data_IF_315861654812
#
_entry.id   IF_315861654812
#
_cell.length_a   1.000
_cell.length_b   1.000
_cell.length_c   1.000
_cell.angle_alpha   90.00
_cell.angle_beta   90.00
_cell.angle_gamma   90.00
#
_symmetry.space_group_name_H-M   'P 1'
#
loop_
_entity.id
_entity.type
_entity.pdbx_description
1 polymer ?
#
# COMPACT_ATOMS: atom_id res chain seq x y z
N UNK A 1 1.27 24.37 -23.90
CA UNK A 1 1.45 23.88 -22.20
C UNK A 1 2.02 22.47 -22.43
N UNK A 2 3.85 22.57 -21.32
CA UNK A 2 4.03 20.99 -21.36
C UNK A 2 3.00 20.24 -20.31
N UNK A 3 3.26 19.18 -21.01
CA UNK A 3 2.15 18.47 -20.15
C UNK A 3 3.25 17.70 -19.04
N UNK A 4 2.36 17.77 -17.76
CA UNK A 4 2.53 17.42 -16.24
C UNK A 4 2.43 16.14 -15.83
N UNK A 5 3.58 14.88 -15.55
CA UNK A 5 3.00 13.77 -15.40
C UNK A 5 2.44 13.72 -13.83
N UNK A 6 1.45 12.71 -13.69
CA UNK A 6 1.36 12.61 -12.11
C UNK A 6 1.58 11.07 -11.74
N UNK A 7 2.22 10.44 -10.78
CA UNK A 7 2.14 9.31 -10.39
C UNK A 7 2.62 8.70 -8.98
N UNK A 8 2.41 7.94 -8.28
CA UNK A 8 2.90 7.39 -7.61
C UNK A 8 4.06 6.54 -7.19
N UNK A 9 4.15 5.45 -6.08
CA UNK A 9 5.16 4.51 -6.53
C UNK A 9 5.61 3.90 -7.07
N UNK A 10 6.80 3.06 -6.79
CA UNK A 10 7.36 1.74 -7.88
C UNK A 10 6.53 0.64 -7.75
N UNK A 11 6.06 0.36 -6.58
CA UNK A 11 5.28 -1.11 -6.54
C UNK A 11 3.68 -0.20 -6.24
N UNK A 12 3.10 0.10 -7.19
CA UNK A 12 1.79 0.61 -6.98
C UNK A 12 0.54 -0.34 -6.18
N UNK A 13 0.08 -0.01 -5.00
CA UNK A 13 -1.16 -0.51 -4.79
C UNK A 13 -2.79 0.60 -5.52
N UNK A 14 -3.50 0.30 -4.71
CA UNK A 14 -4.69 1.08 -5.26
C UNK A 14 -4.86 2.57 -4.98
N UNK A 15 -4.49 2.91 -3.72
CA UNK A 15 -3.91 4.39 -3.63
C UNK A 15 -3.01 4.98 -5.23
N UNK A 16 -2.16 4.87 -5.19
CA UNK A 16 -1.25 5.16 -5.81
C UNK A 16 -2.09 5.12 -7.04
N UNK A 17 -2.07 4.07 -7.72
CA UNK A 17 -2.86 4.10 -9.71
C UNK A 17 -4.50 4.75 -9.40
N UNK A 18 -5.05 5.08 -8.40
CA UNK A 18 -6.33 5.82 -8.42
C UNK A 18 -6.43 7.28 -7.67
N UNK A 19 -5.39 7.71 -7.22
CA UNK A 19 -4.88 8.95 -6.71
C UNK A 19 -4.09 9.70 -7.58
N UNK A 20 -2.92 8.69 -8.52
CA UNK A 20 -2.81 9.57 -9.87
C UNK A 20 -3.72 10.26 -11.08
N UNK A 21 -4.85 9.10 -11.21
CA UNK A 21 -5.56 9.13 -12.35
C UNK A 21 -6.51 10.12 -11.53
N UNK A 22 -7.15 10.31 -10.09
CA UNK A 22 -8.10 11.29 -9.68
C UNK A 22 -7.16 12.54 -9.78
N UNK A 23 -6.11 12.39 -9.44
CA UNK A 23 -5.37 14.02 -8.89
C UNK A 23 -4.96 14.81 -10.77
N UNK A 24 -4.61 13.57 -11.70
CA UNK A 24 -4.59 14.39 -12.61
C UNK A 24 -6.02 14.76 -13.62
N UNK A 25 -6.80 14.43 -12.94
CA UNK A 25 -8.43 14.84 -13.36
C UNK A 25 -8.88 16.20 -12.66
N UNK A 26 -8.30 16.66 -11.28
CA UNK A 26 -8.50 17.91 -10.81
C UNK A 26 -7.58 18.51 -11.27
N UNK A 27 -6.10 18.12 -11.95
CA UNK A 27 -5.29 19.24 -12.46
C UNK A 27 -5.88 19.85 -13.42
N UNK A 28 -6.38 19.05 -14.38
CA UNK A 28 -7.04 19.20 -15.80
C UNK A 28 -8.20 20.18 -15.87
N UNK A 29 -8.97 19.79 -14.62
CA UNK A 29 -10.52 20.52 -14.39
C UNK A 29 -9.86 22.15 -14.33
N UNK A 30 -8.81 22.43 -13.20
CA UNK A 30 -8.27 23.70 -13.18
C UNK A 30 -7.56 24.07 -14.03
N UNK A 31 -7.22 23.42 -15.53
CA UNK A 31 -6.30 24.06 -16.67
C UNK A 31 -5.18 23.72 -16.69
N UNK A 32 -4.70 23.07 -16.20
CA UNK A 32 -3.16 22.37 -16.04
C UNK A 32 -3.41 20.74 -16.45
N UNK A 33 -2.32 20.89 -18.09
CA UNK A 33 -2.64 20.04 -18.54
C UNK A 33 -1.77 18.99 -18.03
N UNK A 34 -2.26 17.45 -17.66
CA UNK A 34 -1.73 16.75 -16.61
C UNK A 34 -2.44 15.41 -17.06
N UNK A 35 -1.49 14.30 -17.32
CA UNK A 35 -1.54 12.77 -16.87
C UNK A 35 -1.01 12.47 -16.35
N UNK A 36 -1.87 11.40 -15.55
CA UNK A 36 -1.52 9.99 -14.73
C UNK A 36 -0.93 9.13 -15.45
N UNK A 37 0.50 8.87 -14.98
CA UNK A 37 1.22 7.59 -15.29
C UNK A 37 1.53 6.30 -14.10
N UNK A 38 1.95 5.49 -14.45
CA UNK A 38 2.37 4.35 -13.59
C UNK A 38 3.55 3.90 -13.27
N UNK A 39 3.94 3.35 -12.55
CA UNK A 39 6.16 2.87 -12.20
C UNK A 39 5.95 1.32 -12.40
N UNK A 40 5.32 0.63 -12.04
CA UNK A 40 4.94 -0.45 -12.33
C UNK A 40 3.80 -1.35 -12.50
N UNK A 41 3.69 -2.64 -12.31
CA UNK A 41 2.41 -3.46 -12.66
C UNK A 41 1.47 -3.35 -11.78
N UNK A 42 -0.44 -3.21 -12.13
CA UNK A 42 -1.46 -3.60 -11.12
C UNK A 42 -1.52 -4.47 -10.60
N UNK A 43 -2.24 -4.27 -9.33
CA UNK A 43 -2.69 -5.67 -8.43
C UNK A 43 -3.89 -5.86 -9.40
N UNK A 44 -4.41 -7.31 -8.60
CA UNK A 44 -5.96 -7.47 -9.13
C UNK A 44 -6.79 -6.74 -7.89
N UNK A 45 -6.58 -5.95 -7.04
CA UNK A 45 -7.19 -5.22 -6.39
C UNK A 45 -7.82 -4.09 -7.13
N UNK A 46 -6.25 -3.26 -7.50
CA UNK A 46 -6.17 -2.10 -8.61
C UNK A 46 -7.17 -2.46 -9.92
N UNK A 47 -7.19 -3.48 -10.91
CA UNK A 47 -7.71 -3.59 -11.55
C UNK A 47 -9.20 -4.17 -11.55
N UNK A 48 -9.59 -4.41 -10.34
CA UNK A 48 -11.08 -4.49 -10.23
C UNK A 48 -12.09 -3.11 -9.87
N UNK A 49 -10.64 -2.50 -9.27
CA UNK A 49 -11.29 -0.95 -9.06
C UNK A 49 -11.95 -0.22 -10.31
N UNK A 50 -10.24 -0.16 -11.36
CA UNK A 50 -10.61 0.51 -12.53
C UNK A 50 -11.41 -0.01 -13.14
N UNK A 51 -11.29 -1.45 -13.35
CA UNK A 51 -12.75 -2.08 -14.53
C UNK A 51 -14.15 -1.45 -13.91
N UNK A 52 -14.35 -1.72 -12.41
CA UNK A 52 -15.74 -1.07 -11.69
C UNK A 52 -15.81 0.41 -12.27
N UNK A 53 -15.01 0.95 -12.34
CA UNK A 53 -15.31 2.59 -12.37
C UNK A 53 -14.73 3.15 -13.32
N UNK A 54 -14.54 2.13 -14.69
CA UNK A 54 -14.96 2.36 -16.59
C UNK A 54 -13.29 3.03 -16.45
N UNK A 55 -11.61 2.74 -15.96
CA UNK A 55 -11.00 3.50 -16.50
C UNK A 55 -10.17 2.49 -16.76
N UNK A 56 -9.37 2.86 -18.24
CA UNK A 56 -7.79 1.92 -18.54
C UNK A 56 -6.82 2.38 -17.37
N UNK A 57 -5.99 1.22 -17.78
CA UNK A 57 -5.00 1.53 -16.49
C UNK A 57 -3.55 2.79 -17.15
N UNK A 58 -3.36 3.70 -16.24
CA UNK A 58 -2.32 4.49 -16.28
C UNK A 58 -0.99 3.75 -17.44
N UNK A 59 -0.83 4.43 -18.77
CA UNK A 59 0.56 4.18 -18.89
C UNK A 59 2.02 3.69 -18.48
N UNK A 60 2.42 2.69 -18.47
CA UNK A 60 3.69 2.47 -17.63
C UNK A 60 4.72 3.42 -18.65
N UNK A 61 5.68 3.84 -17.28
CA UNK A 61 7.05 4.61 -17.61
C UNK A 61 8.15 3.60 -16.74
N UNK A 62 9.24 3.97 -17.01
CA UNK A 62 10.14 3.68 -16.55
C UNK A 62 11.57 4.60 -15.96
N UNK A 63 11.25 5.83 -17.36
CA UNK A 63 12.36 6.77 -16.82
C UNK A 63 11.96 8.60 -17.06
N UNK A 64 11.48 8.95 -16.02
CA UNK A 64 10.44 9.93 -16.48
C UNK A 64 11.25 11.02 -16.43
N UNK A 65 12.38 11.69 -16.59
CA UNK A 65 13.55 12.12 -17.38
C UNK A 65 13.43 12.34 -19.01
N UNK A 66 12.90 11.66 -19.86
CA UNK A 66 12.75 11.36 -20.86
C UNK A 66 11.27 11.78 -21.63
N UNK A 67 10.65 11.76 -20.18
CA UNK A 67 9.01 11.74 -20.79
C UNK A 67 8.56 13.43 -20.30
N UNK A 68 8.73 14.01 -19.64
CA UNK A 68 8.51 15.17 -19.44
C UNK A 68 9.52 15.78 -18.08
N UNK A 69 9.48 17.58 -17.83
CA UNK A 69 10.51 18.15 -17.47
C UNK A 69 9.62 18.47 -15.80
N UNK A 70 8.37 18.52 -15.65
CA UNK A 70 7.74 18.47 -14.64
C UNK A 70 6.96 17.25 -14.20
N UNK A 71 7.06 17.04 -13.09
CA UNK A 71 6.34 16.25 -12.01
C UNK A 71 5.44 16.48 -11.26
N UNK A 72 4.58 15.60 -10.61
CA UNK A 72 3.50 15.64 -9.52
C UNK A 72 3.77 14.71 -9.10
N UNK A 73 4.02 14.26 -7.35
CA UNK A 73 3.75 12.97 -6.69
C UNK A 73 2.70 12.64 -6.06
N UNK A 74 2.21 11.34 -5.79
CA UNK A 74 1.28 11.24 -5.21
C UNK A 74 1.54 9.92 -4.58
N UNK A 75 0.93 9.99 -3.05
CA UNK A 75 0.94 8.75 -2.53
C UNK A 75 2.58 8.21 -2.11
N UNK A 76 3.90 8.74 -2.15
CA UNK A 76 4.75 9.14 -2.15
C UNK A 76 5.88 10.24 -2.00
N UNK A 77 6.96 10.07 -1.29
CA UNK A 77 7.85 11.19 -1.54
C UNK A 77 9.90 10.89 -1.40
N UNK A 78 9.57 9.52 -0.78
CA UNK A 78 11.20 9.00 -0.63
C UNK A 78 11.62 8.54 -2.27
N UNK A 79 12.56 9.12 -2.18
CA UNK A 79 13.32 8.88 -4.30
C UNK A 79 13.52 7.42 -4.14
N UNK A 80 13.80 6.99 -3.36
CA UNK A 80 13.92 5.71 -3.73
C UNK A 80 12.67 4.61 -4.18
N UNK A 81 11.92 5.18 -4.11
CA UNK A 81 10.21 4.55 -3.94
C UNK A 81 9.62 5.66 -5.74
N UNK A 82 10.39 6.24 -5.75
CA UNK A 82 9.66 7.13 -7.11
C UNK A 82 10.40 6.63 -8.74
N UNK A 83 9.94 7.63 -9.31
CA UNK A 83 10.45 6.77 -10.92
C UNK A 83 12.23 7.18 -11.18
N UNK A 84 13.00 6.31 -12.19
CA UNK A 84 14.18 6.49 -12.53
C UNK A 84 14.51 7.64 -13.01
N UNK A 85 15.62 8.29 -13.10
CA UNK A 85 15.37 10.20 -13.52
C UNK A 85 15.19 10.85 -12.53
N UNK A 86 14.30 10.44 -11.63
CA UNK A 86 12.99 11.62 -10.61
C UNK A 86 13.98 13.13 -10.41
N UNK A 87 15.51 12.91 -10.57
CA UNK A 87 16.12 13.59 -9.73
C UNK A 87 16.87 14.80 -10.73
N UNK A 88 16.59 14.57 -12.28
CA UNK A 88 16.85 15.03 -13.65
C UNK A 88 14.78 16.22 -13.78
N UNK A 89 14.05 15.84 -12.95
CA UNK A 89 12.57 16.44 -13.19
C UNK A 89 12.53 17.18 -12.46
N UNK A 90 11.73 18.65 -12.67
CA UNK A 90 10.94 19.41 -11.41
C UNK A 90 9.95 18.43 -10.82
N UNK A 91 10.36 18.66 -9.46
CA UNK A 91 8.65 18.30 -9.12
C UNK A 91 8.02 19.49 -8.38
N UNK A 92 6.45 19.35 -8.84
CA UNK A 92 5.60 20.71 -9.10
C UNK A 92 4.81 20.87 -7.42
N UNK A 93 4.71 19.43 -7.33
CA UNK A 93 3.71 18.97 -6.35
C UNK A 93 3.93 17.96 -5.24
N UNK A 94 3.50 17.67 -4.14
CA UNK A 94 3.39 16.06 -3.57
C UNK A 94 2.39 16.15 -2.53
N UNK A 95 1.39 15.34 -2.54
CA UNK A 95 -0.04 15.00 -1.68
C UNK A 95 0.64 13.53 -1.32
N UNK A 96 0.87 13.54 0.18
CA UNK A 96 0.93 12.13 0.37
C UNK A 96 0.35 12.14 2.37
N UNK A 97 0.02 11.26 2.28
CA UNK A 97 -0.37 10.66 3.99
C UNK A 97 1.28 9.98 5.15
N UNK A 98 2.09 9.96 3.89
CA UNK A 98 3.49 8.81 4.59
C UNK A 98 4.27 9.70 5.11
N UNK A 99 5.28 9.20 5.98
CA UNK A 99 6.69 9.85 6.65
C UNK A 99 7.32 10.36 5.85
N UNK A 100 7.78 11.80 5.50
CA UNK A 100 8.49 12.47 5.04
C UNK A 100 10.33 12.04 5.22
N UNK A 101 10.50 11.12 4.13
CA UNK A 101 12.12 11.02 3.54
C UNK A 101 12.63 11.06 3.71
N UNK A 102 14.30 11.27 3.11
CA UNK A 102 15.00 11.57 1.77
C UNK A 102 14.39 12.19 0.65
N UNK A 103 13.90 13.07 0.97
CA UNK A 103 12.89 14.32 0.50
C UNK A 103 14.03 15.53 0.05
N UNK A 104 14.15 16.25 -1.46
CA UNK A 104 14.90 17.28 -0.91
C UNK A 104 14.43 17.82 -2.79
N UNK A 105 14.35 19.28 -2.75
CA UNK A 105 14.43 19.86 -4.15
C UNK A 105 15.06 21.06 -4.12
N UNK A 106 15.33 21.04 -5.27
CA UNK A 106 15.82 22.65 -6.44
C UNK A 106 15.31 23.70 -5.70
N UNK A 107 13.95 23.58 -6.25
CA UNK A 107 12.50 24.55 -6.25
C UNK A 107 11.80 24.66 -5.43
N UNK A 108 11.00 25.52 -4.37
CA UNK A 108 9.63 25.49 -4.46
C UNK A 108 8.85 24.98 -4.23
N UNK A 109 7.83 24.08 -3.86
CA UNK A 109 6.68 23.31 -4.37
C UNK A 109 5.73 23.45 -3.44
N UNK A 110 4.48 23.30 -4.07
CA UNK A 110 3.29 22.86 -3.21
C UNK A 110 3.54 21.33 -2.58
N UNK A 111 3.52 21.42 -1.13
CA UNK A 111 3.64 20.10 -0.57
C UNK A 111 2.41 20.20 0.38
N UNK A 112 1.61 19.26 0.51
CA UNK A 112 0.93 18.58 0.90
C UNK A 112 0.66 17.31 2.29
N UNK A 113 0.94 17.11 2.88
CA UNK A 113 1.10 15.81 3.74
C UNK A 113 0.57 16.00 4.85
N UNK A 114 -0.77 15.21 5.61
CA UNK A 114 -1.92 14.35 6.74
C UNK A 114 -1.65 13.55 6.78
N UNK A 115 -1.85 13.25 7.91
CA UNK A 115 -1.54 11.72 9.07
C UNK A 115 -2.57 11.14 9.08
N UNK A 116 -3.25 10.74 7.64
CA UNK A 116 -4.65 9.96 7.35
C UNK A 116 -4.32 8.80 6.95
N UNK A 117 -5.30 8.00 6.39
CA UNK A 117 -4.93 6.76 6.48
C UNK A 117 -4.89 6.54 4.47
N UNK A 118 -4.89 7.81 4.01
CA UNK A 118 -5.13 7.00 2.60
C UNK A 118 -4.84 8.77 1.82
N UNK A 119 -3.86 8.90 0.34
CA UNK A 119 -3.95 10.03 -0.22
C UNK A 119 -5.14 10.26 -0.29
N UNK A 120 -5.94 9.96 -0.93
CA UNK A 120 -7.18 9.92 -1.71
C UNK A 120 -8.40 10.67 -0.55
N UNK A 121 -8.34 10.32 0.46
CA UNK A 121 -8.80 11.58 1.61
C UNK A 121 -8.18 12.98 1.01
N UNK A 122 -7.24 13.09 1.06
CA UNK A 122 -6.29 14.57 0.93
C UNK A 122 -6.71 15.21 -0.09
N UNK A 123 -6.97 14.42 -1.51
CA UNK A 123 -7.51 14.46 -2.66
C UNK A 123 -8.61 15.18 -2.32
N UNK A 124 -9.51 14.21 -1.84
CA UNK A 124 -11.19 15.00 -1.79
C UNK A 124 -11.32 16.03 -1.33
N UNK A 125 -9.83 16.21 0.09
CA UNK A 125 -10.03 17.96 0.43
C UNK A 125 -9.75 18.90 -0.41
N UNK A 126 -8.83 18.86 -0.80
CA UNK A 126 -8.75 19.59 -2.57
C UNK A 126 -9.82 19.73 -2.90
N UNK A 127 -10.39 18.95 -3.87
CA UNK A 127 -11.61 19.42 -4.67
C UNK A 127 -12.24 19.73 -4.12
N UNK A 128 -12.95 20.05 -2.75
CA UNK A 128 -14.02 20.83 -2.13
C UNK A 128 -12.83 22.26 -2.03
N UNK A 129 -11.73 22.57 -1.52
CA UNK A 129 -11.28 23.35 -1.09
C UNK A 129 -11.00 24.28 -3.24
N UNK A 130 -10.60 23.58 -3.76
CA UNK A 130 -11.07 24.19 -5.39
C UNK A 130 -12.38 24.40 -5.85
N UNK A 131 -13.75 24.14 -5.09
CA UNK A 131 -15.10 23.93 -5.64
C UNK A 131 -15.36 23.13 -6.45
N UNK A 132 -14.21 21.92 -6.82
CA UNK A 132 -14.14 21.30 -8.71
C UNK A 132 -15.35 20.22 -8.00
N UNK A 133 -16.18 19.77 -8.99
CA UNK A 133 -17.54 18.75 -8.45
C UNK A 133 -17.10 17.36 -8.83
N UNK A 134 -17.11 16.62 -8.37
CA UNK A 134 -16.19 15.51 -8.39
C UNK A 134 -17.08 14.12 -8.71
N UNK A 135 -17.31 13.83 -10.08
CA UNK A 135 -17.88 12.88 -10.73
C UNK A 135 -18.06 11.60 -10.64
N UNK A 136 -18.86 10.72 -10.66
CA UNK A 136 -19.41 9.75 -9.74
C UNK A 136 -18.24 8.50 -9.90
N UNK A 137 -17.48 8.36 -11.45
CA UNK A 137 -16.53 7.63 -11.67
C UNK A 137 -15.03 7.70 -10.42
N UNK A 138 -14.76 8.98 -10.58
CA UNK A 138 -13.86 9.55 -10.05
C UNK A 138 -13.84 9.42 -8.49
N UNK A 139 -15.09 10.27 -7.83
CA UNK A 139 -15.55 9.52 -6.38
C UNK A 139 -15.39 7.78 -5.87
N UNK A 140 -15.62 7.27 -6.91
CA UNK A 140 -15.42 5.48 -6.86
C UNK A 140 -13.89 5.27 -6.81
N UNK A 141 -12.90 5.66 -7.65
CA UNK A 141 -11.71 5.60 -7.58
C UNK A 141 -10.74 5.81 -5.91
N UNK A 142 -11.42 7.54 -5.85
CA UNK A 142 -10.93 7.95 -4.07
C UNK A 142 -11.55 6.58 -3.17
N UNK A 143 -12.79 6.32 -3.69
CA UNK A 143 -13.71 5.59 -2.30
C UNK A 143 -12.61 4.07 -2.57
N UNK A 144 -12.00 3.51 -3.47
CA UNK A 144 -11.12 2.36 -3.40
C UNK A 144 -9.85 2.36 -3.15
N UNK A 145 -9.23 3.59 -3.14
CA UNK A 145 -7.60 3.91 -2.39
C UNK A 145 -8.07 3.92 -1.01
N UNK A 146 -8.82 4.49 -0.24
CA UNK A 146 -9.47 4.61 1.19
C UNK A 146 -10.11 3.30 1.38
N UNK A 147 -10.86 2.44 0.90
CA UNK A 147 -10.98 1.37 1.06
C UNK A 147 -9.59 0.30 1.26
N UNK A 148 -8.91 0.52 0.31
CA UNK A 148 -7.98 -0.50 0.11
C UNK A 148 -6.85 -0.41 1.48
N UNK A 149 -6.15 0.85 1.87
CA UNK A 149 -5.78 1.27 2.64
C UNK A 149 -5.73 1.22 4.66
N UNK A 150 -7.12 1.57 4.42
CA UNK A 150 -8.12 1.01 5.88
C UNK A 150 -8.42 0.11 5.94
N UNK A 151 -8.37 -1.26 4.86
CA UNK A 151 -8.88 -2.49 4.85
C UNK A 151 -10.37 -2.05 5.26
N UNK A 152 -11.11 -1.69 4.96
CA UNK A 152 -12.52 -1.15 5.05
C UNK A 152 -12.87 -0.34 6.65
N UNK A 153 -11.83 0.26 6.50
CA UNK A 153 -11.98 0.55 8.19
C UNK A 153 -11.42 0.13 9.38
N UNK A 154 -10.58 -0.63 8.95
CA UNK A 154 -10.40 -1.98 10.01
C UNK A 154 -9.12 -1.65 10.37
N UNK A 155 -8.09 -0.59 9.64
CA UNK A 155 -6.99 -1.00 9.50
C UNK A 155 -6.45 0.25 10.96
N UNK A 156 -5.42 -0.12 11.67
CA UNK A 156 -5.27 1.14 13.00
C UNK A 156 -4.62 2.47 12.13
N UNK A 157 -3.96 2.65 10.78
CA UNK A 157 -3.99 4.03 9.86
C UNK A 157 -5.31 4.62 10.01
N UNK A 158 -6.60 3.74 9.45
CA UNK A 158 -7.49 4.82 9.35
C UNK A 158 -8.33 5.77 10.43
N UNK A 159 -8.20 6.88 10.20
CA UNK A 159 -9.05 7.86 10.83
C UNK A 159 -10.83 8.37 10.45
N UNK A 160 -10.91 9.15 11.30
CA UNK A 160 -12.26 9.37 11.22
C UNK A 160 -12.17 10.69 9.81
N UNK A 161 -11.28 11.07 9.32
CA UNK A 161 -11.33 11.34 8.05
C UNK A 161 -11.39 10.84 7.01
N UNK A 162 -10.66 9.76 6.85
CA UNK A 162 -11.12 8.80 5.95
C UNK A 162 -12.44 7.94 6.25
N UNK A 163 -12.88 7.95 7.17
CA UNK A 163 -14.54 7.48 7.28
C UNK A 163 -15.26 8.16 6.70
N UNK A 164 -15.22 9.65 7.04
CA UNK A 164 -16.07 10.54 6.47
C UNK A 164 -16.43 10.86 4.84
N UNK A 165 -14.76 10.58 4.69
CA UNK A 165 -14.23 10.76 3.00
C UNK A 165 -14.96 9.88 2.33
N UNK A 166 -15.02 8.33 2.67
CA UNK A 166 -15.69 7.67 2.30
C UNK A 166 -16.80 7.38 1.99
N UNK A 167 -17.80 8.37 2.98
CA UNK A 167 -19.24 8.04 3.53
C UNK A 167 -19.67 8.89 2.50
N UNK A 168 -18.81 10.11 1.94
CA UNK A 168 -19.26 11.03 0.87
C UNK A 168 -19.19 10.47 -0.46
N UNK A 169 -18.23 10.21 -0.57
CA UNK A 169 -17.52 9.29 -2.09
C UNK A 169 -18.82 8.22 -2.41
N UNK A 170 -18.89 6.88 -1.41
CA UNK A 170 -20.15 6.35 -1.37
C UNK A 170 -21.02 6.91 -2.10
N UNK A 171 -22.11 7.78 -1.67
CA UNK A 171 -23.26 8.41 -2.48
C UNK A 171 -22.66 8.96 -3.69
N UNK A 172 -21.77 9.51 -4.27
CA UNK A 172 -21.33 10.03 -5.25
C UNK A 172 -20.93 9.49 -6.04
N UNK A 173 -20.08 8.06 -5.87
CA UNK A 173 -20.19 6.66 -6.41
C UNK A 173 -21.22 5.90 -7.01
N UNK A 174 -22.08 5.56 -6.03
CA UNK A 174 -23.52 4.79 -5.94
C UNK A 174 -23.69 3.96 -6.16
N UNK A 175 -22.13 3.28 -5.02
CA UNK A 175 -22.71 2.18 -4.57
C UNK A 175 -22.45 2.31 -2.78
N UNK A 176 -22.55 0.57 -3.14
CA UNK A 176 -22.42 0.15 -1.13
C UNK A 176 -21.04 0.09 -0.73
N UNK A 177 -20.30 0.98 0.21
CA UNK A 177 -19.30 0.67 0.59
C UNK A 177 -18.55 -0.92 1.09
N UNK A 178 -19.82 -1.06 1.94
CA UNK A 178 -19.49 -2.75 2.46
C UNK A 178 -19.02 -3.44 1.63
N UNK A 179 -20.36 -3.40 0.71
CA UNK A 179 -20.52 -4.69 -0.10
C UNK A 179 -19.20 -4.66 -1.24
N UNK A 180 -19.37 -3.64 -1.89
CA UNK A 180 -18.07 -3.25 -2.88
C UNK A 180 -16.58 -3.27 -2.27
N UNK A 181 -16.37 -2.78 -1.38
CA UNK A 181 -15.00 -2.77 -0.60
C UNK A 181 -14.53 -4.40 -0.25
N UNK A 182 -15.62 -5.28 0.22
CA UNK A 182 -15.51 -6.50 0.34
C UNK A 182 -15.17 -7.30 -0.63
N UNK A 183 -16.02 -7.14 -1.79
CA UNK A 183 -15.63 -7.30 -3.07
C UNK A 183 -14.58 -7.45 -3.45
N UNK A 184 -13.92 -5.78 -3.35
CA UNK A 184 -12.67 -5.65 -3.99
C UNK A 184 -11.30 -5.94 -3.19
N UNK A 185 -11.58 -6.05 -1.97
CA UNK A 185 -10.20 -6.50 -1.09
C UNK A 185 -10.65 -8.17 -1.49
N UNK A 186 -11.27 -9.00 -1.82
CA UNK A 186 -11.55 -10.11 -1.66
C UNK A 186 -10.99 -10.53 -2.89
N UNK A 187 -10.99 -9.23 -4.76
CA UNK A 187 -10.22 -9.78 -5.46
C UNK A 187 -8.73 -9.67 -5.44
N UNK A 188 -8.44 -8.40 -4.91
CA UNK A 188 -6.88 -8.53 -4.26
C UNK A 188 -6.19 -9.50 -3.60
N UNK A 189 -6.88 -10.49 -2.83
CA UNK A 189 -6.87 -11.45 -2.29
C UNK A 189 -6.66 -12.61 -2.60
N UNK A 190 -7.00 -12.79 -3.93
CA UNK A 190 -6.93 -13.97 -4.21
C UNK A 190 -5.19 -14.36 -4.72
N UNK A 191 -5.19 -15.40 -4.27
CA UNK A 191 -3.70 -15.91 -3.96
C UNK A 191 -3.63 -17.22 -4.80
N UNK A 192 -4.41 -17.71 -5.53
CA UNK A 192 -4.93 -19.21 -6.17
C UNK A 192 -3.63 -19.37 -6.84
N UNK A 193 -3.31 -18.32 -7.76
CA UNK A 193 -2.37 -18.03 -9.20
C UNK A 193 -0.66 -18.08 -8.45
N UNK A 194 -0.91 -17.50 -7.42
CA UNK A 194 0.72 -17.12 -6.78
C UNK A 194 1.16 -18.15 -6.44
N UNK A 195 2.81 -18.02 -7.34
CA UNK A 195 3.83 -19.30 -6.66
C UNK A 195 4.03 -18.90 -4.87
N UNK A 196 4.84 -19.89 -4.33
CA UNK A 196 5.00 -19.61 -2.85
C UNK A 196 6.07 -18.53 -2.81
N UNK A 197 7.19 -18.14 -3.98
CA UNK A 197 8.53 -17.48 -3.78
C UNK A 197 7.69 -16.02 -4.46
N UNK A 198 6.49 -16.04 -4.52
CA UNK A 198 5.86 -14.47 -5.49
C UNK A 198 4.92 -14.21 -3.82
N UNK A 199 4.14 -15.25 -3.16
CA UNK A 199 3.75 -14.90 -1.91
C UNK A 199 4.73 -14.48 -0.95
N UNK A 200 5.55 -14.93 -0.54
CA UNK A 200 6.98 -14.64 0.19
C UNK A 200 7.63 -13.04 0.23
N UNK A 201 7.74 -13.05 -1.17
CA UNK A 201 8.16 -11.38 -1.92
C UNK A 201 6.77 -10.54 -2.20
N UNK A 202 5.63 -10.85 -2.08
CA UNK A 202 4.88 -9.82 -2.87
C UNK A 202 4.73 -8.33 -1.84
N UNK A 203 4.98 -8.52 -0.16
CA UNK A 203 5.31 -7.22 0.51
C UNK A 203 6.11 -7.49 1.56
N UNK A 204 7.22 -8.32 1.39
CA UNK A 204 8.37 -8.15 2.39
C UNK A 204 9.53 -7.24 2.37
N UNK A 205 9.86 -7.13 3.24
CA UNK A 205 10.63 -5.33 3.47
C UNK A 205 11.50 -6.20 4.63
N UNK A 206 13.21 -5.99 4.52
CA UNK A 206 14.01 -6.36 5.21
C UNK A 206 14.34 -4.97 6.76
N UNK A 207 14.53 -5.13 7.45
CA UNK A 207 14.56 -4.58 9.17
C UNK A 207 16.20 -4.94 9.28
N UNK A 208 16.77 -4.01 10.17
CA UNK A 208 17.45 -4.34 11.33
C UNK A 208 16.89 -3.83 12.40
N UNK A 209 16.69 -4.79 13.15
CA UNK A 209 16.35 -4.44 14.79
C UNK A 209 17.34 -4.93 15.74
N UNK A 210 18.14 -4.48 16.78
CA UNK A 210 19.33 -3.99 16.97
C UNK A 210 20.12 -4.78 15.76
N UNK A 211 20.82 -5.44 16.61
CA UNK A 211 21.91 -6.22 16.02
C UNK A 211 21.22 -7.28 15.05
N UNK A 212 20.11 -7.53 14.90
CA UNK A 212 19.46 -8.88 14.41
C UNK A 212 19.04 -8.17 12.75
N UNK A 213 18.96 -9.41 11.78
CA UNK A 213 18.55 -9.14 10.25
C UNK A 213 17.75 -10.13 10.42
N UNK A 214 16.23 -8.79 9.88
CA UNK A 214 14.94 -9.78 9.99
C UNK A 214 13.80 -9.55 8.89
N UNK A 215 13.44 -10.46 8.38
CA UNK A 215 12.15 -10.04 6.85
C UNK A 215 11.39 -10.44 7.45
N UNK A 216 11.09 -9.27 7.12
CA UNK A 216 8.44 -9.02 7.82
C UNK A 216 8.45 -9.08 6.37
N UNK A 217 7.50 -10.14 6.10
CA UNK A 217 6.42 -10.33 4.65
C UNK A 217 4.83 -10.33 5.10
N UNK A 218 4.14 -10.17 4.30
CA UNK A 218 2.65 -9.88 4.53
C UNK A 218 1.55 -10.14 4.07
N UNK A 219 0.91 -11.13 3.66
CA UNK A 219 -0.45 -11.19 2.52
C UNK A 219 -1.58 -11.06 2.83
N UNK A 220 -2.21 -10.75 2.34
CA UNK A 220 -3.86 -10.50 2.94
C UNK A 220 -4.75 -11.84 2.14
N UNK A 221 -5.50 -12.51 3.03
CA UNK A 221 -6.16 -13.83 2.26
C UNK A 221 -7.57 -13.74 2.37
N UNK A 222 -8.50 -13.93 1.87
CA UNK A 222 -9.96 -14.17 2.07
C UNK A 222 -9.92 -15.69 2.63
N UNK A 223 -9.38 -16.74 3.16
CA UNK A 223 -8.93 -17.77 3.78
C UNK A 223 -7.71 -18.17 3.77
N UNK A 224 -6.89 -18.43 4.56
CA UNK A 224 -5.77 -18.10 5.38
C UNK A 224 -5.18 -19.71 4.84
N UNK A 225 -5.93 -20.35 4.83
CA UNK A 225 -5.76 -21.79 4.94
C UNK A 225 -5.28 -22.07 3.12
N UNK A 226 -5.75 -20.82 1.95
CA UNK A 226 -4.98 -21.26 0.96
C UNK A 226 -3.75 -20.68 0.51
N UNK A 227 -3.26 -20.10 1.49
CA UNK A 227 -1.76 -20.28 1.98
C UNK A 227 -1.23 -21.07 3.23
N UNK A 228 -1.74 -20.54 4.12
CA UNK A 228 -1.40 -22.06 5.42
C UNK A 228 -1.38 -23.53 5.67
N UNK A 229 -2.23 -23.70 4.24
CA UNK A 229 -2.59 -25.55 3.27
C UNK A 229 -1.13 -25.64 3.03
N UNK A 230 0.00 -24.84 2.26
CA UNK A 230 1.27 -25.25 1.86
C UNK A 230 2.65 -24.41 2.62
N UNK A 231 2.09 -25.12 4.24
CA UNK A 231 3.09 -24.66 5.57
C UNK A 231 4.51 -24.89 5.09
N UNK A 232 4.29 -26.39 4.88
CA UNK A 232 6.16 -27.34 4.61
C UNK A 232 6.59 -26.42 4.01
N UNK A 233 6.13 -26.24 2.56
CA UNK A 233 7.01 -26.01 1.51
C UNK A 233 7.36 -24.20 1.57
N UNK A 234 6.42 -23.89 2.35
CA UNK A 234 6.73 -21.99 2.63
C UNK A 234 8.10 -22.50 3.82
N UNK A 235 7.77 -23.41 4.93
CA UNK A 235 8.75 -23.50 5.45
C UNK A 235 10.26 -23.60 4.41
N UNK A 236 10.59 -24.24 3.63
CA UNK A 236 11.65 -24.87 2.94
C UNK A 236 12.04 -23.67 2.32
N UNK A 237 11.52 -23.07 1.75
CA UNK A 237 11.79 -21.94 0.81
C UNK A 237 12.36 -20.58 1.88
N UNK A 238 11.30 -20.60 2.71
CA UNK A 238 11.92 -19.64 4.00
C UNK A 238 13.28 -19.72 4.63
N UNK A 239 13.88 -20.69 5.17
CA UNK A 239 15.01 -21.83 5.37
C UNK A 239 16.12 -21.49 4.52
N UNK A 240 15.52 -21.63 3.14
CA UNK A 240 16.48 -21.00 2.14
C UNK A 240 16.99 -19.77 1.84
N UNK A 241 15.99 -18.93 2.09
CA UNK A 241 16.33 -17.12 2.22
C UNK A 241 16.86 -16.93 2.90
N UNK A 242 16.97 -17.33 4.86
CA UNK A 242 17.50 -17.37 5.67
C UNK A 242 18.99 -17.54 5.63
N UNK A 243 19.08 -19.20 4.75
CA UNK A 243 20.70 -18.90 4.90
C UNK A 243 21.24 -18.00 3.64
N UNK A 244 20.76 -17.76 2.42
CA UNK A 244 21.37 -17.23 1.59
C UNK A 244 21.29 -15.27 2.11
N UNK A 245 20.34 -14.91 2.76
CA UNK A 245 20.44 -13.59 3.65
C UNK A 245 21.47 -13.42 4.87
N UNK A 246 21.85 -14.51 5.53
CA UNK A 246 21.96 -14.37 7.03
C UNK A 246 21.29 -13.66 7.83
N UNK A 247 19.77 -14.61 7.41
CA UNK A 247 18.66 -13.75 8.30
C UNK A 247 19.22 -14.27 10.10
N UNK A 248 18.44 -13.18 10.67
CA UNK A 248 18.07 -13.85 12.36
C UNK A 248 16.72 -14.42 12.38
N UNK A 249 15.35 -13.34 11.80
CA UNK A 249 14.44 -14.04 11.81
C UNK A 249 13.63 -13.71 10.33
N UNK A 250 13.04 -14.68 9.98
CA UNK A 250 11.75 -14.47 9.01
C UNK A 250 10.61 -14.62 9.70
N UNK A 251 9.65 -13.68 9.62
CA UNK A 251 8.20 -13.45 9.52
C UNK A 251 7.07 -13.38 9.04
N UNK A 252 6.70 -13.99 8.01
CA UNK A 252 5.53 -13.96 7.89
C UNK A 252 4.15 -14.12 7.85
N UNK A 253 3.52 -13.12 7.36
CA UNK A 253 2.17 -12.84 7.75
C UNK A 253 1.28 -12.95 6.94
N UNK A 254 0.24 -14.16 7.27
CA UNK A 254 -1.32 -14.03 6.09
C UNK A 254 -2.39 -13.42 7.15
N UNK A 255 -2.66 -12.00 6.86
CA UNK A 255 -3.99 -11.54 7.37
C UNK A 255 -5.50 -12.01 6.90
N UNK A 256 -6.15 -12.63 7.90
CA UNK A 256 -8.12 -12.58 7.80
C UNK A 256 -8.31 -11.17 7.63
N UNK A 257 -8.80 -10.73 6.24
CA UNK A 257 -9.09 -9.52 5.64
C UNK A 257 -10.68 -9.60 6.09
N UNK A 258 -11.63 -10.82 6.89
CA UNK A 258 -12.52 -11.05 7.17
C UNK A 258 -12.76 -10.95 8.37
N UNK A 259 -11.69 -11.57 9.24
CA UNK A 259 -12.01 -11.33 10.71
C UNK A 259 -10.97 -10.85 11.07
N UNK A 260 -10.52 -9.79 10.28
CA UNK A 260 -9.23 -8.61 11.03
C UNK A 260 -8.32 -9.34 12.47
N UNK A 261 -8.17 -10.77 11.69
CA UNK A 261 -7.01 -11.63 12.70
C UNK A 261 -5.90 -11.91 11.82
N UNK A 262 -4.41 -12.41 11.93
CA UNK A 262 -3.42 -12.55 10.89
C UNK A 262 -3.08 -14.22 11.66
N UNK A 263 -2.67 -14.76 11.05
CA UNK A 263 -1.43 -15.96 11.00
C UNK A 263 -0.28 -15.78 11.09
N UNK A 264 0.63 -15.84 11.80
CA UNK A 264 2.01 -15.81 11.51
C UNK A 264 2.88 -16.82 11.55
N UNK A 265 3.83 -16.83 10.64
CA UNK A 265 5.15 -18.35 10.81
C UNK A 265 5.94 -17.41 11.16
N UNK A 266 7.06 -18.05 11.84
CA UNK A 266 8.26 -17.42 12.73
C UNK A 266 9.37 -18.70 12.24
N UNK A 267 10.61 -18.15 11.49
CA UNK A 267 11.55 -18.95 11.69
C UNK A 267 12.72 -18.57 11.36
N UNK A 268 13.60 -18.59 11.85
CA UNK A 268 14.96 -18.26 12.15
C UNK A 268 15.45 -18.32 13.53
N UNK A 269 16.73 -18.32 14.00
CA UNK A 269 17.18 -18.26 15.44
C UNK A 269 16.94 -17.50 16.57
N UNK A 270 15.99 -16.65 15.89
CA UNK A 270 14.87 -15.41 16.94
C UNK A 270 13.58 -15.53 16.76
N UNK A 271 13.24 -16.61 16.29
CA UNK A 271 11.99 -17.36 16.64
C UNK A 271 10.86 -17.44 17.57
N UNK A 272 11.62 -17.56 18.92
CA UNK A 272 10.98 -17.80 19.82
C UNK A 272 10.95 -16.30 20.64
N UNK A 273 11.79 -15.48 19.59
CA UNK A 273 11.38 -14.16 20.33
C UNK A 273 10.00 -13.40 20.11
N UNK A 274 9.46 -13.78 18.64
CA UNK A 274 8.36 -13.63 18.76
C UNK A 274 6.90 -14.14 19.51
N UNK A 275 7.36 -14.74 20.23
CA UNK A 275 6.55 -15.32 20.82
C UNK A 275 6.17 -14.45 22.32
N UNK A 276 7.29 -13.90 22.64
CA UNK A 276 7.53 -12.68 23.38
C UNK A 276 6.57 -11.29 23.17
N UNK A 277 7.32 -11.12 22.02
CA UNK A 277 6.48 -9.92 21.28
C UNK A 277 5.31 -9.92 20.98
N UNK A 278 4.35 -10.83 20.93
CA UNK A 278 3.11 -11.06 20.61
C UNK A 278 2.06 -11.65 21.47
N UNK A 279 3.03 -12.50 22.60
CA UNK A 279 2.48 -12.83 24.05
C UNK A 279 1.79 -14.49 23.87
N UNK A 280 2.13 -14.95 22.85
CA UNK A 280 1.33 -15.87 21.98
C UNK A 280 2.36 -17.10 21.70
N UNK A 281 2.09 -18.49 22.28
CA UNK A 281 2.92 -19.58 21.49
C UNK A 281 2.79 -19.99 20.33
N UNK A 282 4.18 -20.35 19.91
CA UNK A 282 4.40 -20.99 18.21
C UNK A 282 4.42 -22.06 18.37
N UNK A 283 3.49 -22.91 17.75
CA UNK A 283 2.98 -24.18 17.77
C UNK A 283 3.24 -24.63 16.32
N UNK A 284 4.56 -25.91 16.20
CA UNK A 284 5.20 -26.08 14.69
C UNK A 284 5.26 -24.61 14.06
N UNK A 285 5.91 -23.25 14.35
CA UNK A 285 6.52 -21.95 13.76
C UNK A 285 5.33 -21.34 13.35
N UNK A 286 3.83 -21.63 13.97
CA UNK A 286 2.77 -20.74 13.81
C UNK A 286 2.31 -20.24 14.93
N UNK A 287 1.41 -19.22 14.88
CA UNK A 287 0.71 -18.35 15.82
C UNK A 287 -0.70 -17.56 15.45
N UNK A 288 -1.58 -17.47 16.24
CA UNK A 288 -3.14 -17.33 15.64
C UNK A 288 -2.81 -15.56 16.48
N UNK A 289 -2.92 -14.42 15.70
CA UNK A 289 -1.99 -12.87 16.22
C UNK A 289 -3.61 -12.13 16.30
N UNK A 290 -4.59 -12.53 17.28
CA UNK A 290 -5.92 -11.98 17.83
C UNK A 290 -5.64 -10.40 17.14
N UNK A 291 -6.28 -9.70 16.09
CA UNK A 291 -6.57 -8.04 16.07
C UNK A 291 -5.01 -7.39 15.82
N UNK A 292 -4.47 -8.41 14.79
CA UNK A 292 -3.35 -7.86 14.24
C UNK A 292 -3.19 -7.63 13.35
N UNK A 293 -3.62 -6.97 12.16
CA UNK A 293 -3.52 -6.59 10.91
C UNK A 293 -2.27 -5.45 9.93
N UNK A 294 -1.93 -4.86 10.91
CA UNK A 294 -1.03 -3.81 10.46
C UNK A 294 0.52 -4.33 10.21
N UNK A 295 1.53 -4.76 9.33
CA UNK A 295 2.83 -4.86 9.77
C UNK A 295 3.14 -3.10 10.24
N UNK A 296 3.15 -2.63 9.62
CA UNK A 296 4.05 -1.40 9.88
C UNK A 296 4.02 -1.00 11.76
N UNK A 297 2.44 -0.66 12.19
CA UNK A 297 1.93 -0.23 13.29
C UNK A 297 1.84 -1.52 14.72
N UNK A 298 1.69 -2.44 13.78
CA UNK A 298 1.51 -3.79 15.02
C UNK A 298 3.09 -4.67 15.25
N UNK A 299 3.46 -5.08 13.59
CA UNK A 299 4.24 -6.08 14.32
C UNK A 299 5.61 -5.60 14.25
N UNK A 300 5.87 -4.57 13.31
CA UNK A 300 7.10 -4.16 13.70
C UNK A 300 7.75 -3.86 14.77
N UNK A 301 6.65 -2.89 15.73
CA UNK A 301 6.73 -2.16 16.74
C UNK A 301 7.39 -3.39 17.57
N UNK A 302 6.53 -4.42 17.68
CA UNK A 302 6.62 -5.31 18.79
C UNK A 302 7.69 -6.03 18.87
N UNK A 303 8.25 -6.56 17.41
CA UNK A 303 9.33 -7.12 16.93
C UNK A 303 10.63 -6.48 17.51
N UNK A 304 10.36 -5.15 17.20
CA UNK A 304 11.61 -4.43 17.29
C UNK A 304 12.04 -3.92 19.03
N UNK A 305 10.40 -4.32 19.90
CA UNK A 305 10.72 -4.26 21.31
C UNK A 305 11.83 -5.69 21.71
N UNK A 306 11.06 -6.39 21.35
CA UNK A 306 11.17 -7.72 21.82
C UNK A 306 12.70 -8.32 21.34
N UNK A 307 13.04 -7.74 20.10
CA UNK A 307 14.39 -7.86 19.39
C UNK A 307 15.95 -7.21 19.99
N UNK A 308 15.44 -6.19 20.66
CA UNK A 308 16.45 -5.26 21.43
C UNK A 308 16.83 -5.90 22.79
N UNK A 309 15.79 -6.89 23.10
CA UNK A 309 16.36 -7.35 24.67
C UNK A 309 17.23 -8.70 24.42
#
# INVERSE_FOLDING_TARGET
MEKVLVFGHQNPDTDTITSAIVYAYLKNAIGVEAEAVRLGELNNETKYALEKFGFEAPRLIKNVETEAEKVILVDHNEKQQSAIGIEEVQITEVIDHHRIANFETADPLYYRAEPVGCTATIINKIFKEKGIEIPSNIAGLMLSAIVSDTLLFKSPTCTEEDITAARELEKLAGVNVEEYGLAMLKAGADLSDKSLEDLLSLDAKEFTMGEHKVIIAQVNAVDVNDVMGRQEQLEELINVEIQEKELDLFFFVVTDILNNDSVALALGKMALKAEAAFNVAFVNNVALLKGVVSRKKQVVPALTEALAE
#
